data_IF_748213978132
#
_entry.id   IF_748213978132
#
_cell.length_a   1.000
_cell.length_b   1.000
_cell.length_c   1.000
_cell.angle_alpha   90.00
_cell.angle_beta   90.00
_cell.angle_gamma   90.00
#
_symmetry.space_group_name_H-M   'P 1'
#
loop_
_entity.id
_entity.type
_entity.pdbx_description
1 polymer ?
#
# COMPACT_ATOMS: atom_id res chain seq x y z
N UNK A 1 1.45 4.95 -0.56
CA UNK A 1 0.42 3.86 0.23
C UNK A 1 -0.20 3.27 -0.54
N UNK A 2 0.24 1.90 -0.61
CA UNK A 2 -0.50 1.00 -1.71
C UNK A 2 -2.10 0.84 -1.42
N UNK A 3 -2.60 1.07 -0.32
CA UNK A 3 -3.92 1.08 0.39
C UNK A 3 -4.63 2.11 -0.66
N UNK A 4 -4.09 3.45 -0.82
CA UNK A 4 -4.86 4.41 -1.37
C UNK A 4 -4.94 4.14 -3.62
N UNK A 5 -4.88 2.79 -3.77
CA UNK A 5 -4.97 2.13 -4.74
C UNK A 5 -3.41 1.96 -5.50
N UNK A 6 -2.99 2.83 -6.37
CA UNK A 6 -1.50 2.30 -7.04
C UNK A 6 -0.42 3.30 -6.16
N UNK A 7 0.70 2.99 -6.54
CA UNK A 7 1.49 4.01 -6.50
C UNK A 7 2.05 4.67 -7.29
N UNK A 8 3.46 5.64 -7.19
CA UNK A 8 3.74 6.66 -8.21
C UNK A 8 2.65 8.12 -8.45
N UNK A 9 3.01 8.90 -9.14
CA UNK A 9 2.35 9.95 -9.21
C UNK A 9 2.08 11.16 -8.22
N UNK A 10 0.71 11.44 -7.71
CA UNK A 10 0.65 11.99 -6.24
C UNK A 10 1.40 12.01 -5.33
N UNK A 11 1.28 10.30 -5.07
CA UNK A 11 2.32 9.42 -3.77
C UNK A 11 3.18 10.37 -3.59
N UNK A 12 3.92 10.61 -4.08
CA UNK A 12 5.67 11.42 -4.34
C UNK A 12 5.35 12.19 -3.73
N UNK A 13 4.22 13.48 -4.10
CA UNK A 13 4.21 14.35 -3.32
C UNK A 13 3.49 14.33 -1.79
N UNK A 14 2.16 13.26 -2.01
CA UNK A 14 1.78 13.07 -0.44
C UNK A 14 1.03 11.43 -0.52
N UNK A 15 1.93 10.92 0.23
CA UNK A 15 2.81 11.36 1.75
C UNK A 15 4.52 11.54 1.16
N UNK A 16 4.37 11.45 0.22
CA UNK A 16 6.37 11.21 -0.35
C UNK A 16 7.29 12.22 0.52
N UNK A 17 6.58 13.56 0.01
CA UNK A 17 7.28 14.71 0.80
C UNK A 17 6.98 15.08 1.77
N UNK A 18 5.61 14.96 2.27
CA UNK A 18 4.96 15.94 2.93
C UNK A 18 5.30 15.55 5.05
N UNK A 19 5.17 16.39 5.72
CA UNK A 19 5.20 16.72 7.26
C UNK A 19 5.03 15.29 7.50
N UNK A 20 5.35 14.88 8.87
CA UNK A 20 5.49 13.98 9.59
C UNK A 20 3.82 13.54 9.93
N UNK A 21 3.53 14.82 10.35
CA UNK A 21 2.15 15.10 10.89
C UNK A 21 0.97 14.39 9.52
N UNK A 22 1.55 14.73 8.29
CA UNK A 22 0.37 14.26 7.52
C UNK A 22 0.52 13.06 7.31
N UNK A 23 1.62 11.96 7.11
CA UNK A 23 1.86 10.80 7.41
C UNK A 23 1.26 10.00 8.53
N UNK A 24 1.05 10.62 9.46
CA UNK A 24 0.53 10.04 10.49
C UNK A 24 -1.35 10.35 10.29
N UNK A 25 -1.35 11.40 9.63
CA UNK A 25 -2.74 11.71 9.38
C UNK A 25 -3.50 10.94 8.44
N UNK A 26 -2.43 9.88 7.04
CA UNK A 26 -2.61 9.15 6.38
C UNK A 26 -2.55 8.08 6.62
N UNK A 27 -2.27 7.57 7.85
CA UNK A 27 -2.00 6.14 8.99
C UNK A 27 -3.00 6.38 9.65
N UNK A 28 -3.87 7.27 9.75
CA UNK A 28 -5.33 6.94 10.93
C UNK A 28 -5.89 5.84 10.70
N UNK A 29 -6.80 5.55 11.55
CA UNK A 29 -8.08 4.44 11.54
C UNK A 29 -8.80 5.04 10.63
N UNK A 30 -9.13 6.51 10.53
CA UNK A 30 -10.26 7.01 9.93
C UNK A 30 -9.79 6.89 8.29
N UNK A 31 -8.85 6.74 7.71
CA UNK A 31 -8.19 6.48 6.32
C UNK A 31 -8.43 5.23 6.19
N UNK A 32 -7.82 4.63 6.98
CA UNK A 32 -6.97 2.92 7.20
C UNK A 32 -8.19 1.88 6.93
N UNK A 33 -9.05 1.97 7.68
CA UNK A 33 -10.49 1.11 8.14
C UNK A 33 -11.29 1.64 6.79
N UNK A 34 -11.65 3.08 6.10
CA UNK A 34 -12.26 2.72 4.96
C UNK A 34 -12.37 1.51 3.96
N UNK A 35 -13.54 0.73 3.92
CA UNK A 35 -13.33 0.10 2.77
C UNK A 35 -12.82 -0.01 1.46
N UNK A 36 -13.08 1.13 1.07
CA UNK A 36 -12.48 1.46 -0.59
C UNK A 36 -11.33 1.95 0.15
N UNK A 37 -10.61 1.94 0.71
CA UNK A 37 -9.29 2.14 0.82
C UNK A 37 -8.20 0.87 1.17
N UNK A 38 -8.01 0.08 -0.46
CA UNK A 38 -8.02 -1.11 -1.01
C UNK A 38 -6.83 -1.06 -1.81
N UNK A 39 -5.65 -1.83 -2.07
CA UNK A 39 -5.29 -1.78 -3.15
C UNK A 39 -6.24 -1.85 -4.82
N UNK A 40 -5.32 -1.37 -5.55
CA UNK A 40 -5.90 -1.24 -6.73
C UNK A 40 -7.22 -1.02 -7.08
N UNK A 41 -7.26 0.23 -6.10
CA UNK A 41 -9.04 1.20 -6.36
C UNK A 41 -8.84 2.63 -5.92
N UNK A 42 -9.49 3.18 -6.95
CA UNK A 42 -9.58 4.79 -6.56
C UNK A 42 -10.70 5.33 -6.21
N UNK A 43 -11.75 4.72 -6.76
CA UNK A 43 -13.38 5.01 -6.96
C UNK A 43 -13.81 5.18 -5.52
N UNK A 44 -13.83 6.13 -4.41
CA UNK A 44 -14.10 6.55 -3.27
C UNK A 44 -13.36 5.94 -2.53
N UNK A 45 -11.63 5.87 -2.38
CA UNK A 45 -10.42 5.61 -1.60
C UNK A 45 -10.54 7.08 -0.97
N UNK A 46 -11.00 7.17 0.33
CA UNK A 46 -10.43 8.19 0.50
C UNK A 46 -9.00 8.53 1.40
N UNK A 47 -8.39 7.76 0.90
CA UNK A 47 -6.30 8.04 0.69
C UNK A 47 -6.18 8.64 -0.61
N UNK A 48 -6.61 8.24 -1.44
CA UNK A 48 -6.47 8.90 -3.13
C UNK A 48 -7.67 9.81 -3.08
N UNK A 49 -8.42 10.27 -2.84
CA UNK A 49 -9.05 11.45 -2.70
C UNK A 49 -8.27 12.81 -2.00
N UNK A 50 -8.03 12.37 -0.48
CA UNK A 50 -6.99 13.28 0.29
C UNK A 50 -5.66 13.43 -1.03
N UNK A 51 -4.87 12.91 -1.43
CA UNK A 51 -3.37 12.99 -2.30
C UNK A 51 -3.72 13.90 -3.42
N UNK A 52 -5.11 14.21 -3.89
CA UNK A 52 -5.62 14.57 -5.34
C UNK A 52 -6.21 16.36 -4.36
N UNK A 53 -6.28 16.27 -3.81
CA UNK A 53 -6.24 17.74 -2.70
C UNK A 53 -5.55 18.19 -2.45
N UNK A 54 -4.24 17.69 -1.89
CA UNK A 54 -3.18 18.22 -2.20
C UNK A 54 -2.06 18.41 -2.58
N UNK A 55 -2.46 17.30 -3.97
CA UNK A 55 -1.85 18.21 -5.20
C UNK A 55 -2.19 19.22 -5.69
N UNK A 56 -3.90 19.52 -5.82
CA UNK A 56 -4.50 20.59 -6.08
C UNK A 56 -4.28 22.01 -5.39
N UNK A 57 -3.91 21.71 -4.06
CA UNK A 57 -3.35 22.64 -3.12
C UNK A 57 -1.70 23.11 -3.51
N UNK A 58 -0.87 22.36 -4.12
CA UNK A 58 0.44 22.23 -4.36
C UNK A 58 0.42 23.44 -5.45
N UNK A 59 -0.67 23.60 -6.35
CA UNK A 59 -0.75 23.62 -7.87
C UNK A 59 -0.78 23.05 -8.98
N UNK A 60 -0.63 21.81 -8.60
CA UNK A 60 0.02 20.55 -10.07
C UNK A 60 1.39 20.41 -9.59
N UNK A 61 1.97 19.43 -10.62
CA UNK A 61 3.32 19.22 -10.60
C UNK A 61 3.09 18.32 -12.38
N UNK A 62 4.50 18.20 -12.26
CA UNK A 62 4.60 17.23 -13.57
C UNK A 62 5.22 15.84 -13.35
N UNK A 63 5.02 14.68 -13.71
CA UNK A 63 5.66 13.23 -13.09
C UNK A 63 6.05 12.67 -14.38
N UNK A 64 7.56 12.21 -14.09
CA UNK A 64 7.93 10.91 -14.85
C UNK A 64 7.74 9.33 -13.85
N UNK A 65 6.72 8.86 -14.79
CA UNK A 65 6.52 7.63 -14.51
C UNK A 65 7.75 6.26 -14.82
N UNK A 66 7.68 5.31 -14.04
CA UNK A 66 8.34 4.16 -14.99
C UNK A 66 7.78 2.69 -13.95
N UNK A 67 7.53 2.14 -15.42
CA UNK A 67 7.09 0.58 -14.83
C UNK A 67 8.44 -0.30 -14.99
N UNK A 68 8.56 -1.25 -14.33
CA UNK A 68 9.79 -1.68 -14.47
C UNK A 68 8.80 -3.38 -14.30
N UNK A 69 9.47 -4.63 -15.46
CA UNK A 69 9.22 -6.08 -15.11
C UNK A 69 9.82 -7.00 -14.02
N UNK A 70 9.77 -7.64 -13.88
CA UNK A 70 10.30 -8.70 -12.70
C UNK A 70 11.95 -9.03 -13.19
N UNK A 71 12.29 -8.81 -14.43
CA UNK A 71 13.71 -8.72 -15.04
C UNK A 71 14.03 -7.43 -14.89
N UNK A 72 13.53 -6.62 -14.14
CA UNK A 72 14.03 -4.93 -14.27
C UNK A 72 14.57 -4.51 -15.25
N UNK A 73 14.02 -4.68 -16.34
CA UNK A 73 13.63 -4.28 -17.67
C UNK A 73 12.50 -2.72 -17.45
N UNK A 74 12.88 -1.46 -18.53
CA UNK A 74 11.85 -0.77 -18.41
C UNK A 74 10.88 -1.30 -19.44
N UNK A 75 9.68 -1.50 -18.92
CA UNK A 75 8.92 -1.80 -19.64
C UNK A 75 7.72 -0.61 -20.06
N UNK A 76 7.70 0.37 -19.57
CA UNK A 76 6.73 1.67 -19.77
C UNK A 76 7.62 3.15 -19.17
N UNK A 77 7.49 3.85 -19.59
CA UNK A 77 7.99 5.22 -19.71
C UNK A 77 7.00 6.52 -19.76
N UNK A 78 6.59 7.21 -19.31
CA UNK A 78 6.24 8.65 -19.83
C UNK A 78 6.49 9.55 -19.02
N UNK A 79 6.02 10.77 -19.21
CA UNK A 79 6.01 12.30 -18.54
C UNK A 79 5.28 13.01 -19.07
N UNK A 80 4.40 13.39 -17.86
CA UNK A 80 3.28 14.79 -18.50
C UNK A 80 2.70 15.52 -16.94
N UNK A 81 1.56 15.98 -17.37
CA UNK A 81 0.51 16.24 -15.92
C UNK A 81 0.94 15.07 -15.14
N UNK A 82 0.65 15.21 -13.74
CA UNK A 82 1.00 14.38 -12.72
C UNK A 82 -0.20 13.31 -12.94
N UNK A 83 -1.47 13.89 -12.19
CA UNK A 83 -2.71 13.03 -12.69
C UNK A 83 -2.75 12.22 -13.69
N UNK A 84 -2.78 13.11 -15.17
CA UNK A 84 -2.99 12.39 -16.33
C UNK A 84 -1.83 11.35 -16.54
N UNK A 85 -0.51 11.86 -16.75
CA UNK A 85 0.56 10.62 -16.83
C UNK A 85 0.06 9.10 -15.68
N UNK A 86 -0.01 9.76 -14.46
CA UNK A 86 -0.01 8.69 -13.55
C UNK A 86 -1.12 7.94 -14.27
N UNK A 87 -2.12 8.14 -14.63
CA UNK A 87 -3.58 7.40 -14.83
C UNK A 87 -2.79 6.39 -15.84
N UNK A 88 -2.42 6.61 -17.27
CA UNK A 88 -1.83 6.19 -18.14
C UNK A 88 -0.48 5.37 -17.59
N UNK A 89 -0.20 5.86 -16.85
CA UNK A 89 0.88 4.19 -16.20
C UNK A 89 0.00 3.64 -15.44
N UNK A 90 -1.24 3.64 -14.55
CA UNK A 90 -1.90 3.02 -13.91
C UNK A 90 -2.94 1.92 -15.04
N UNK A 91 -3.50 2.81 -16.36
CA UNK A 91 -3.99 1.67 -17.26
C UNK A 91 -2.81 0.86 -18.22
N UNK A 92 -1.72 1.07 -18.46
CA UNK A 92 -0.69 0.06 -18.71
C UNK A 92 -0.42 -1.14 -17.50
N UNK A 93 -0.18 -0.97 -16.28
CA UNK A 93 0.39 -1.70 -14.99
C UNK A 93 -0.62 -2.89 -14.84
N UNK A 94 -2.15 -2.36 -14.94
CA UNK A 94 -2.93 -3.14 -14.82
C UNK A 94 -3.46 -4.38 -15.24
N UNK A 95 -3.03 -4.61 -16.86
CA UNK A 95 -3.44 -5.49 -17.58
C UNK A 95 -2.23 -6.52 -17.33
N UNK A 96 -0.95 -6.74 -16.28
CA UNK A 96 -0.43 -7.33 -15.89
C UNK A 96 -0.28 -7.42 -14.43
N UNK A 97 -0.79 -6.47 -13.97
CA UNK A 97 -1.06 -6.78 -12.06
C UNK A 97 -2.25 -6.78 -11.79
N UNK A 98 -3.33 -7.16 -12.28
CA UNK A 98 -4.53 -7.51 -11.79
C UNK A 98 -5.14 -8.75 -12.56
N UNK A 99 -4.98 -9.84 -11.67
CA UNK A 99 -5.44 -10.95 -11.93
C UNK A 99 -7.07 -11.40 -10.98
N UNK A 100 -7.53 -12.14 -11.91
CA UNK A 100 -9.17 -12.33 -11.73
C UNK A 100 -8.83 -13.98 -11.42
N UNK A 101 -9.25 -14.14 -9.95
CA UNK A 101 -9.19 -15.77 -9.60
C UNK A 101 -11.12 -16.30 -9.31
N UNK A 102 -10.82 -17.41 -9.69
CA UNK A 102 -12.43 -17.84 -9.50
C UNK A 102 -13.61 -18.19 -7.82
N UNK A 103 -12.43 -17.46 -7.45
CA UNK A 103 -12.76 -17.90 -5.77
C UNK A 103 -12.05 -17.86 -4.74
N UNK A 104 -11.71 -17.51 -3.71
CA UNK A 104 -10.96 -17.24 -2.49
C UNK A 104 -10.86 -18.66 -1.93
N UNK A 105 -9.90 -18.51 -1.20
CA UNK A 105 -9.39 -19.90 -1.08
C UNK A 105 -8.60 -19.97 0.60
N UNK A 106 -9.02 -21.15 0.74
CA UNK A 106 -8.92 -21.66 2.47
C UNK A 106 -7.54 -21.42 2.75
N UNK A 107 -6.56 -21.43 2.16
CA UNK A 107 -4.83 -21.78 2.32
C UNK A 107 -4.78 -20.65 1.22
N UNK A 108 -3.60 -19.35 1.49
CA UNK A 108 -3.10 -19.01 0.65
C UNK A 108 -1.69 -18.64 0.99
N UNK A 109 -0.64 -18.71 0.13
CA UNK A 109 0.73 -18.65 0.44
C UNK A 109 1.21 -17.57 -0.56
N UNK A 110 1.53 -16.53 0.43
CA UNK A 110 2.48 -15.31 -0.76
C UNK A 110 4.07 -15.54 0.04
N UNK A 111 4.87 -14.13 0.10
CA UNK A 111 5.87 -13.83 -0.10
C UNK A 111 5.66 -12.24 0.32
N UNK A 112 7.27 -11.78 0.83
CA UNK A 112 7.21 -10.26 0.98
C UNK A 112 8.30 -9.68 -0.23
N UNK A 113 8.22 -10.61 -1.19
CA UNK A 113 8.88 -10.25 -3.09
C UNK A 113 10.76 -10.40 -2.44
N UNK A 114 10.92 -10.47 -1.82
CA UNK A 114 12.45 -10.82 -1.41
C UNK A 114 13.19 -10.18 -1.10
N UNK A 115 14.96 -9.89 -1.13
CA UNK A 115 15.59 -9.05 -0.76
C UNK A 115 15.17 -8.09 -1.65
N UNK A 116 15.47 -6.58 -1.88
CA UNK A 116 15.46 -5.77 -0.35
C UNK A 116 14.45 -5.55 0.18
N UNK A 117 12.72 -6.35 0.03
CA UNK A 117 11.42 -5.67 0.38
C UNK A 117 11.02 -6.38 1.51
N UNK A 118 12.19 -7.67 1.69
CA UNK A 118 11.53 -8.11 2.82
C UNK A 118 12.41 -7.97 4.12
N UNK A 119 13.04 -7.22 3.73
CA UNK A 119 14.07 -6.74 4.93
C UNK A 119 13.44 -7.01 6.79
N UNK A 120 12.22 -6.39 6.87
CA UNK A 120 11.63 -5.97 7.99
C UNK A 120 10.36 -6.96 7.97
N UNK A 121 9.92 -6.95 9.45
CA UNK A 121 8.89 -7.48 8.81
C UNK A 121 7.73 -6.62 9.21
N UNK A 122 7.35 -5.05 9.53
CA UNK A 122 7.21 -4.36 8.76
C UNK A 122 6.72 -4.13 7.34
N UNK A 123 7.76 -4.59 6.48
CA UNK A 123 7.50 -4.23 5.28
C UNK A 123 6.54 -5.83 4.73
N UNK A 124 6.94 -6.65 5.52
CA UNK A 124 6.25 -8.16 5.61
C UNK A 124 4.55 -8.50 5.01
N UNK A 125 4.14 -7.13 6.00
CA UNK A 125 2.68 -6.49 6.52
C UNK A 125 2.08 -6.27 5.03
N UNK A 126 2.72 -5.78 3.82
CA UNK A 126 2.36 -5.33 3.13
C UNK A 126 1.92 -6.59 2.09
N UNK A 127 2.75 -7.92 1.74
CA UNK A 127 2.62 -9.02 1.37
C UNK A 127 1.41 -9.78 1.70
N UNK A 128 1.19 -9.31 3.33
CA UNK A 128 0.05 -10.27 3.73
C UNK A 128 -1.35 -9.31 2.98
N UNK A 129 -1.65 -7.97 3.83
CA UNK A 129 -2.80 -7.17 2.89
C UNK A 129 -2.72 -7.97 1.24
N UNK A 130 -1.96 -7.80 0.80
CA UNK A 130 -1.93 -7.89 -0.83
C UNK A 130 -2.43 -9.36 -1.47
N UNK A 131 -2.23 -10.09 -0.71
CA UNK A 131 -3.00 -11.53 -0.39
C UNK A 131 -4.52 -11.36 0.27
N UNK A 132 -4.49 -10.47 1.02
CA UNK A 132 -6.25 -10.66 1.77
C UNK A 132 -7.79 -10.86 0.81
N UNK A 133 -7.50 -10.60 -0.65
CA UNK A 133 -8.69 -10.43 -1.61
C UNK A 133 -8.87 -11.42 -2.10
N UNK A 134 -8.03 -12.78 -1.93
CA UNK A 134 -8.16 -13.83 -2.14
C UNK A 134 -8.02 -15.37 -1.15
N UNK A 135 -8.18 -14.78 -0.14
CA UNK A 135 -8.30 -15.46 1.02
C UNK A 135 -9.61 -15.70 1.90
N UNK A 136 -10.14 -16.60 1.68
CA UNK A 136 -11.56 -17.04 2.32
C UNK A 136 -11.40 -16.20 4.01
N UNK A 137 -12.85 -16.36 4.55
CA UNK A 137 -13.03 -15.63 5.72
C UNK A 137 -12.42 -16.96 6.61
N UNK A 138 -11.94 -17.21 7.62
CA UNK A 138 -10.97 -17.91 8.54
C UNK A 138 -10.13 -18.48 7.59
N UNK A 139 -9.92 -18.02 6.20
CA UNK A 139 -8.68 -19.23 5.73
C UNK A 139 -7.26 -18.84 6.77
N UNK A 140 -6.51 -19.29 6.40
CA UNK A 140 -5.21 -19.75 6.86
C UNK A 140 -4.09 -18.74 5.73
N UNK A 141 -3.31 -17.89 5.98
CA UNK A 141 -2.27 -16.91 5.17
C UNK A 141 -0.80 -17.34 5.63
N UNK A 142 -0.08 -18.15 4.84
CA UNK A 142 1.16 -18.10 5.30
C UNK A 142 1.94 -17.44 3.88
N UNK A 143 2.92 -16.27 4.67
CA UNK A 143 3.56 -15.55 4.43
C UNK A 143 5.08 -16.27 4.57
N UNK A 144 6.08 -16.15 3.37
CA UNK A 144 7.58 -15.73 3.27
C UNK A 144 8.41 -14.82 3.52
N UNK A 145 9.46 -14.55 4.45
CA UNK A 145 10.01 -13.26 4.38
C UNK A 145 11.45 -13.56 5.27
N UNK A 146 12.47 -12.79 4.97
CA UNK A 146 13.79 -13.55 5.58
C UNK A 146 13.60 -12.50 6.77
N UNK A 147 12.95 -11.52 6.96
CA UNK A 147 13.03 -10.09 8.16
C UNK A 147 14.76 -9.64 8.58
N UNK A 148 15.94 -10.29 7.71
CA UNK A 148 16.72 -9.62 8.08
C UNK A 148 17.19 -8.84 9.09
N UNK A 149 16.63 -7.45 8.90
CA UNK A 149 17.03 -6.42 9.69
C UNK A 149 15.29 -6.54 10.73
N UNK A 150 15.06 -7.26 11.07
CA UNK A 150 14.00 -7.39 12.52
C UNK A 150 12.45 -7.13 12.36
N UNK A 151 12.34 -6.66 13.10
CA UNK A 151 10.61 -6.17 13.02
C UNK A 151 10.39 -4.64 12.40
N UNK A 152 11.58 -3.67 12.39
CA UNK A 152 11.01 -2.46 12.13
C UNK A 152 11.66 -1.09 13.24
N UNK A 153 10.87 -0.28 12.44
CA UNK A 153 11.17 0.81 13.89
C UNK A 153 10.35 0.62 15.46
N UNK A 154 11.12 1.32 15.87
CA UNK A 154 10.89 1.03 17.31
C UNK A 154 9.60 1.50 17.49
N UNK A 155 8.92 2.33 17.08
CA UNK A 155 7.44 2.39 17.23
C UNK A 155 6.43 1.61 16.48
N UNK A 156 7.11 1.32 15.54
CA UNK A 156 5.86 -0.08 15.01
C UNK A 156 6.34 -1.35 15.91
N UNK A 157 7.88 -1.26 16.71
CA UNK A 157 7.66 -2.97 17.97
C UNK A 157 6.82 -2.57 18.93
N UNK A 158 6.62 -1.03 19.52
CA UNK A 158 5.89 -0.52 20.13
C UNK A 158 4.52 -0.75 20.28
N UNK A 159 4.31 -0.46 19.01
CA UNK A 159 2.63 -0.63 18.64
C UNK A 159 2.38 -1.99 17.93
N UNK A 160 2.95 -3.13 17.49
CA UNK A 160 2.87 -4.26 17.81
C UNK A 160 2.33 -5.17 19.33
N UNK A 161 3.54 -4.76 20.18
CA UNK A 161 3.32 -5.23 21.88
C UNK A 161 2.29 -4.83 22.43
N UNK A 162 1.55 -3.45 21.75
CA UNK A 162 0.21 -3.54 22.48
C UNK A 162 -0.89 -4.14 21.65
N UNK A 163 -0.66 -3.88 20.30
CA UNK A 163 -1.26 -5.28 19.70
C UNK A 163 -1.85 -6.12 20.33
N UNK A 164 -0.87 -6.82 20.66
CA UNK A 164 -0.81 -8.65 21.29
C UNK A 164 -1.65 -7.87 23.02
N UNK A 165 -1.23 -7.23 23.60
CA UNK A 165 -1.33 -7.11 24.72
C UNK A 165 -3.02 -6.50 25.19
N UNK A 166 -3.47 -5.37 24.32
CA UNK A 166 -4.57 -5.07 24.09
C UNK A 166 -6.06 -5.98 23.49
N UNK A 167 -5.07 -6.62 22.14
CA UNK A 167 -6.14 -7.86 21.37
C UNK A 167 -6.44 -6.32 20.04
N UNK A 168 -7.17 -6.86 19.14
CA UNK A 168 -7.28 -6.15 17.65
C UNK A 168 -8.50 -4.91 17.89
N UNK A 169 -9.53 -5.45 18.91
CA UNK A 169 -10.16 -4.04 18.88
C UNK A 169 -10.07 -3.07 20.02
N UNK A 170 -9.56 -3.54 21.47
CA UNK A 170 -9.15 -2.84 22.25
C UNK A 170 -8.23 -1.54 21.51
N UNK A 171 -7.09 -2.15 21.12
CA UNK A 171 -6.11 -1.46 20.30
C UNK A 171 -6.61 -0.43 19.37
N UNK A 172 -7.35 -1.27 17.97
CA UNK A 172 -8.19 -0.03 17.28
C UNK A 172 -8.53 1.36 18.09
N UNK A 173 -9.56 0.74 19.15
CA UNK A 173 -10.01 2.03 20.09
C UNK A 173 -8.80 3.54 20.97
N UNK A 174 -7.91 2.22 20.82
CA UNK A 174 -6.41 3.00 21.75
C UNK A 174 -6.02 4.06 20.72
N UNK A 175 -6.10 4.14 19.09
CA UNK A 175 -5.44 4.70 17.97
C UNK A 175 -6.04 5.65 17.36
N UNK A 176 -7.81 5.31 17.42
CA UNK A 176 -8.92 5.98 16.94
C UNK A 176 -8.60 8.11 17.68
#
# INVERSE_FOLDING_TARGET
HFMAGYSGGRKVIAPGLAHAETITTFHSSRFMADLAAVNCNFVGNPLHEEQLEIVKLVGGALALNTIIDEDRNLSFVNFGEILQSHHEAVDFVREFCEVSVPRQFSTVVTSAAGYPLDKTYYQTVKGMVGAMDILAPGGELIIVSECSEGMGSPEFVESQRRLVELGPKAFLESIL
#
